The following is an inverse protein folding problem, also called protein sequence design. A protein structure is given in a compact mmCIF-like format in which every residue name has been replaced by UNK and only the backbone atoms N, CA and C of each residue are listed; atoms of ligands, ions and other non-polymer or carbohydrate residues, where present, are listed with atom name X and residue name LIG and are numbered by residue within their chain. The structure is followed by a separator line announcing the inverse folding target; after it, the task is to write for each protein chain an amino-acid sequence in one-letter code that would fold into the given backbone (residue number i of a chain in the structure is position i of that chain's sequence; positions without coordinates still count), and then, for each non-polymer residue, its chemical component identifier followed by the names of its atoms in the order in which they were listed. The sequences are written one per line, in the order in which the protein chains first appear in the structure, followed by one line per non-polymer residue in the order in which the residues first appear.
data_IF_576855851906
#
_entry.id   IF_576855851906
#
_cell.length_a   1.000
_cell.length_b   1.000
_cell.length_c   1.000
_cell.angle_alpha   90.00
_cell.angle_beta   90.00
_cell.angle_gamma   90.00
#
_symmetry.space_group_name_H-M   'P 1'
#
loop_
_entity.id
_entity.type
_entity.pdbx_description
1 polymer ?
#
# COMPACT_ATOMS: atom_id res chain seq x y z
N UNK A 1 2.09 -9.50 8.58
CA UNK A 1 1.40 -8.62 7.31
C UNK A 1 1.68 -7.08 6.58
N UNK A 2 1.32 -7.15 5.67
CA UNK A 2 1.97 -5.66 5.25
C UNK A 2 0.68 -4.75 4.88
N UNK A 3 0.44 -3.65 5.74
CA UNK A 3 -0.51 -2.94 4.63
C UNK A 3 -0.38 -1.94 3.70
N UNK A 4 -0.96 -1.34 2.52
CA UNK A 4 -0.39 -0.69 1.54
C UNK A 4 -1.63 0.72 1.19
N UNK A 5 -1.16 1.55 0.79
CA UNK A 5 -1.88 2.45 0.25
C UNK A 5 -1.19 3.52 -0.62
N UNK A 6 -2.03 4.13 -1.42
CA UNK A 6 -1.39 4.77 -2.84
C UNK A 6 -1.87 5.94 -2.56
N UNK A 7 -1.18 7.11 -2.55
CA UNK A 7 -1.31 8.86 -2.28
C UNK A 7 -1.15 9.34 -3.63
N UNK A 8 -1.59 10.07 -4.28
CA UNK A 8 -1.35 10.99 -5.66
C UNK A 8 -2.27 10.04 -6.55
N UNK A 9 -3.44 9.24 -6.74
CA UNK A 9 -3.99 9.08 -7.95
C UNK A 9 -4.83 9.88 -8.59
N UNK A 10 -4.69 11.68 -7.82
CA UNK A 10 -5.34 12.52 -9.06
C UNK A 10 -4.05 13.37 -9.28
N UNK A 11 -4.51 13.81 -10.70
CA UNK A 11 -3.62 15.15 -11.52
C UNK A 11 -3.19 16.46 -10.46
N UNK A 12 -2.16 16.75 -10.16
CA UNK A 12 -1.56 18.11 -9.38
C UNK A 12 -0.95 18.62 -10.58
N UNK A 13 -1.35 20.25 -10.73
CA UNK A 13 -0.34 20.84 -11.24
C UNK A 13 0.26 20.40 -12.71
N UNK A 14 -0.40 19.66 -13.36
CA UNK A 14 -0.26 19.28 -14.49
C UNK A 14 0.30 17.55 -14.51
N UNK A 15 0.47 17.13 -13.49
CA UNK A 15 1.60 15.61 -13.22
C UNK A 15 0.61 15.27 -12.78
N UNK A 16 1.25 13.88 -12.44
CA UNK A 16 0.92 12.49 -11.66
C UNK A 16 1.99 12.61 -11.05
N UNK A 17 1.61 11.94 -9.54
CA UNK A 17 3.15 12.01 -8.78
C UNK A 17 1.71 10.47 -7.55
N UNK A 18 1.76 9.36 -7.85
CA UNK A 18 1.52 8.67 -7.42
C UNK A 18 2.82 8.11 -6.22
N UNK A 19 2.37 8.22 -4.78
CA UNK A 19 3.60 7.63 -4.05
C UNK A 19 2.69 5.86 -3.38
N UNK A 20 3.52 4.91 -3.11
CA UNK A 20 2.88 3.91 -2.76
C UNK A 20 3.75 3.80 -1.46
N UNK A 21 3.31 3.02 -0.45
CA UNK A 21 3.74 2.85 0.79
C UNK A 21 3.08 1.31 1.33
N UNK A 22 4.36 0.54 2.16
CA UNK A 22 3.78 -0.57 2.37
C UNK A 22 4.66 -0.38 3.80
N UNK A 23 3.68 -0.97 4.25
CA UNK A 23 3.64 -0.88 5.88
C UNK A 23 4.07 -2.69 6.57
N UNK A 24 5.10 -3.13 7.07
CA UNK A 24 5.36 -4.45 7.71
C UNK A 24 5.08 -4.03 8.81
N UNK A 25 4.26 -5.06 9.20
CA UNK A 25 3.93 -4.87 10.76
C UNK A 25 3.00 -6.41 11.65
N UNK A 26 3.47 -6.44 12.82
CA UNK A 26 2.83 -7.08 13.62
C UNK A 26 2.07 -6.57 14.47
N UNK A 27 0.60 -7.53 13.98
CA UNK A 27 -1.11 -7.07 14.44
C UNK A 27 -1.67 -8.10 15.46
N UNK A 28 -2.09 -7.42 16.64
CA UNK A 28 -3.24 -7.98 17.28
C UNK A 28 -4.49 -7.72 16.79
N UNK A 29 -5.50 -8.57 16.81
CA UNK A 29 -6.92 -8.07 16.70
C UNK A 29 -7.52 -6.22 16.83
N UNK A 30 -6.79 -6.11 17.37
CA UNK A 30 -7.57 -3.97 17.84
C UNK A 30 -6.07 -3.16 17.73
N UNK A 31 -5.03 -4.06 17.64
CA UNK A 31 -3.95 -2.46 17.71
C UNK A 31 -2.64 -3.30 17.18
N UNK A 32 -1.65 -2.48 16.57
CA UNK A 32 -0.40 -2.80 16.09
C UNK A 32 0.35 -2.84 17.17
N UNK A 33 1.26 -3.99 17.08
CA UNK A 33 2.45 -4.40 18.27
C UNK A 33 3.23 -3.78 17.83
N UNK A 34 4.08 -3.76 16.77
CA UNK A 34 5.37 -3.13 15.98
C UNK A 34 5.17 -2.91 14.39
N UNK A 35 5.88 -1.94 13.93
CA UNK A 35 5.88 -2.32 12.68
C UNK A 35 7.75 -2.13 12.45
N UNK A 36 7.59 -3.07 11.33
CA UNK A 36 9.27 -3.83 11.51
C UNK A 36 9.83 -3.05 10.11
N UNK A 37 9.17 -2.30 9.02
CA UNK A 37 9.30 -1.74 7.97
C UNK A 37 8.26 -0.77 7.30
N UNK A 38 9.09 0.16 6.31
CA UNK A 38 8.42 0.91 5.94
C UNK A 38 8.88 0.50 4.48
N UNK A 39 8.41 0.35 3.02
CA UNK A 39 8.78 0.25 1.52
C UNK A 39 8.00 1.68 1.17
N UNK A 40 8.58 2.08 0.48
CA UNK A 40 8.25 3.60 -0.66
C UNK A 40 8.42 3.35 -2.10
N UNK A 41 7.21 3.70 -2.93
CA UNK A 41 7.97 3.65 -4.35
C UNK A 41 7.07 4.67 -4.85
N UNK A 42 7.92 5.16 -5.98
CA UNK A 42 6.82 6.66 -6.36
C UNK A 42 6.32 6.30 -8.12
N UNK A 43 5.59 6.68 -8.81
CA UNK A 43 5.39 6.75 -10.37
C UNK A 43 4.73 8.07 -10.60
N UNK A 44 5.43 8.31 -11.95
CA UNK A 44 4.43 9.74 -12.67
C UNK A 44 3.70 9.37 -13.54
N UNK A 45 3.15 7.85 -13.92
CA UNK A 45 2.19 7.73 -14.53
C UNK A 45 0.92 7.83 -14.18
N UNK A 46 -0.16 7.98 -15.39
CA UNK A 46 -1.36 7.86 -14.81
C UNK A 46 -1.83 6.99 -13.94
N UNK A 47 -3.14 6.71 -13.23
CA UNK A 47 -3.02 6.04 -12.24
C UNK A 47 -4.50 4.72 -12.71
N UNK A 48 -3.59 3.93 -13.98
CA UNK A 48 -4.63 2.97 -14.14
C UNK A 48 -4.52 1.42 -13.25
N UNK A 49 -5.10 0.70 -12.95
CA UNK A 49 -5.18 -0.47 -12.57
C UNK A 49 -3.55 -1.03 -12.39
N UNK A 50 -2.81 -1.24 -13.48
CA UNK A 50 -1.73 -1.81 -13.77
C UNK A 50 -1.08 -1.21 -12.76
N UNK A 51 -0.85 0.26 -13.30
CA UNK A 51 0.09 1.43 -12.78
C UNK A 51 0.44 0.98 -11.25
N UNK A 52 -1.31 1.05 -10.84
CA UNK A 52 -1.39 1.15 -9.03
C UNK A 52 -0.82 -0.05 -8.75
N UNK A 53 -1.34 -1.48 -9.07
CA UNK A 53 -0.54 -2.58 -9.11
C UNK A 53 0.79 -2.66 -8.75
N UNK A 54 1.62 -2.27 -9.93
CA UNK A 54 3.06 -2.06 -10.18
C UNK A 54 3.24 -1.41 -9.05
N UNK A 55 3.08 -0.21 -8.51
CA UNK A 55 3.64 1.13 -7.18
C UNK A 55 3.38 0.16 -6.20
N UNK A 56 2.61 -0.82 -5.90
CA UNK A 56 2.37 -1.87 -5.09
C UNK A 56 2.92 -2.25 -4.68
N UNK A 57 3.37 -3.37 -5.87
CA UNK A 57 4.51 -4.22 -5.68
C UNK A 57 5.63 -3.78 -5.21
N UNK A 58 6.11 -2.33 -6.18
CA UNK A 58 7.52 -2.15 -6.10
C UNK A 58 7.70 -1.40 -4.28
N UNK A 59 6.56 -0.84 -4.15
CA UNK A 59 6.81 -0.62 -2.15
C UNK A 59 6.79 -1.52 -1.88
N UNK A 60 6.36 -2.90 -1.89
CA UNK A 60 6.34 -4.31 -0.93
C UNK A 60 7.37 -4.40 -1.21
N UNK A 61 8.32 -4.77 -2.51
CA UNK A 61 10.03 -5.10 -2.90
C UNK A 61 10.86 -4.08 -1.81
N UNK A 62 10.65 -2.96 -2.00
CA UNK A 62 11.10 -2.34 -0.94
C UNK A 62 11.19 -2.43 0.38
N UNK A 63 10.54 -3.09 1.11
CA UNK A 63 10.72 -3.57 2.26
C UNK A 63 12.18 -4.46 3.22
N UNK A 64 12.75 -3.88 4.17
CA UNK A 64 13.79 -4.32 4.24
C UNK A 64 14.09 -6.26 4.62
N UNK A 65 12.78 -6.48 5.31
CA UNK A 65 12.40 -8.21 5.08
C UNK A 65 10.96 -8.44 4.41
N UNK A 66 11.40 -9.62 3.84
CA UNK A 66 10.75 -10.27 2.86
C UNK A 66 9.33 -10.36 4.49
N UNK A 67 7.61 -10.03 3.57
CA UNK A 67 6.44 -10.48 4.17
C UNK A 67 6.04 -11.51 4.24
N UNK A 68 6.29 -12.14 6.10
CA UNK A 68 5.53 -13.49 6.25
C UNK A 68 4.38 -13.62 6.10
N UNK A 69 3.13 -12.63 6.14
CA UNK A 69 1.74 -12.53 5.81
C UNK A 69 0.93 -11.74 5.29
N UNK A 70 -0.16 -11.80 4.86
CA UNK A 70 -0.91 -11.20 3.44
C UNK A 70 -0.53 -9.93 3.62
N UNK A 71 -0.85 -9.08 2.62
CA UNK A 71 -0.83 -8.00 1.90
C UNK A 71 -2.27 -7.58 2.22
N UNK A 72 -2.76 -6.28 2.91
CA UNK A 72 -3.75 -5.59 3.28
C UNK A 72 -4.16 -4.44 2.36
N UNK A 73 -5.14 -3.79 2.47
CA UNK A 73 -5.42 -2.72 1.50
C UNK A 73 -6.84 -2.57 1.81
N UNK A 74 -7.17 -1.16 1.86
CA UNK A 74 -8.65 -0.81 1.52
C UNK A 74 -9.65 -0.53 0.22
N UNK A 75 -10.74 -0.79 0.54
CA UNK A 75 -11.37 -1.53 -0.67
C UNK A 75 -11.25 -0.05 -1.43
N UNK A 76 -11.45 -0.17 -2.67
CA UNK A 76 -10.81 1.15 -3.66
C UNK A 76 -9.62 1.29 -3.95
N UNK A 77 -8.88 0.33 -3.14
CA UNK A 77 -7.34 1.27 -3.82
C UNK A 77 -7.18 0.53 -4.90
N UNK A 78 -7.41 -0.76 -5.29
CA UNK A 78 -7.17 -1.53 -6.66
C UNK A 78 -8.84 -1.20 -7.17
N UNK A 79 -9.81 -0.13 -7.24
CA UNK A 79 -10.95 0.18 -8.22
C UNK A 79 -12.02 -0.68 -7.95
N UNK A 80 -12.14 -1.15 -6.96
CA UNK A 80 -13.09 -2.52 -6.74
C UNK A 80 -13.23 -3.62 -7.20
N UNK A 81 -11.68 -3.64 -7.28
CA UNK A 81 -11.53 -5.38 -8.21
C UNK A 81 -11.22 -6.32 -6.83
N UNK A 82 -11.90 -7.77 -7.23
CA UNK A 82 -12.28 -9.03 -6.28
C UNK A 82 -10.78 -9.55 -5.95
N UNK A 83 -10.38 -9.51 -4.87
CA UNK A 83 -9.33 -10.01 -4.03
C UNK A 83 -8.29 -10.82 -4.98
N UNK A 84 -9.19 -11.98 -5.50
CA UNK A 84 -8.54 -12.77 -6.75
C UNK A 84 -7.69 -12.29 -7.68
N UNK A 85 -7.91 -11.05 -8.28
CA UNK A 85 -7.69 -10.37 -9.36
C UNK A 85 -6.40 -9.70 -8.77
N UNK A 86 -6.54 -8.68 -7.38
CA UNK A 86 -5.42 -7.74 -7.30
C UNK A 86 -4.14 -9.30 -6.50
N UNK A 87 -4.54 -9.87 -6.09
CA UNK A 87 -3.17 -10.91 -5.88
C UNK A 87 -2.70 -11.56 -6.72
N UNK A 88 -3.38 -11.78 -7.78
CA UNK A 88 -2.78 -12.77 -8.81
C UNK A 88 -1.25 -11.18 -9.01
N UNK A 89 -1.54 -10.55 -8.86
CA UNK A 89 0.09 -9.38 -8.95
C UNK A 89 0.74 -9.83 -7.81
N UNK A 90 0.62 -10.27 -6.79
CA UNK A 90 1.63 -10.47 -5.19
C UNK A 90 2.42 -11.61 -5.71
N UNK A 91 3.37 -11.77 -4.70
CA UNK A 91 3.82 -12.88 -4.11
C UNK A 91 3.41 -13.62 -3.06
N UNK A 92 3.30 -12.56 -1.73
CA UNK A 92 2.36 -12.99 -0.86
C UNK A 92 1.09 -12.85 -0.93
N UNK A 93 -0.01 -13.41 0.08
CA UNK A 93 -1.56 -14.06 -0.20
C UNK A 93 -2.37 -11.89 -0.39
N UNK A 94 -3.08 -12.12 -0.55
CA UNK A 94 -3.81 -10.28 -0.47
C UNK A 94 -4.82 -10.52 -0.04
N UNK A 95 -5.69 -9.40 0.83
CA UNK A 95 -7.06 -9.39 1.06
C UNK A 95 -7.63 -8.04 1.28
N UNK A 96 -8.54 -7.77 1.07
CA UNK A 96 -8.99 -6.54 1.79
C UNK A 96 -8.95 -6.52 3.25
N UNK A 97 -9.14 -5.22 4.16
CA UNK A 97 -9.02 -5.37 5.68
C UNK A 97 -10.30 -5.83 6.11
N UNK A 98 -10.14 -6.56 6.78
CA UNK A 98 -11.56 -7.32 8.04
C UNK A 98 -11.13 -6.73 9.11
N UNK A 99 -10.04 -6.38 9.98
CA UNK A 99 -10.04 -6.31 11.62
C UNK A 99 -9.65 -4.72 11.69
N UNK A 100 -9.91 -4.15 12.87
CA UNK A 100 -9.44 -3.07 13.26
C UNK A 100 -7.62 -2.92 13.12
N UNK A 101 -6.82 -3.78 13.58
CA UNK A 101 -5.28 -4.08 13.41
C UNK A 101 -4.89 -3.78 12.10
N UNK A 102 -5.58 -4.70 11.12
CA UNK A 102 -5.14 -4.31 9.47
C UNK A 102 -5.33 -2.86 9.39
N UNK A 103 -6.32 -2.42 9.42
CA UNK A 103 -6.97 -0.66 9.07
C UNK A 103 -5.88 -0.14 9.59
N UNK A 104 -5.46 -0.12 10.78
CA UNK A 104 -4.33 1.12 11.63
C UNK A 104 -3.23 0.79 11.19
N UNK A 105 -2.88 -0.40 10.40
CA UNK A 105 -1.87 -0.09 9.78
C UNK A 105 -1.84 -0.02 8.07
N UNK A 106 -2.72 0.10 7.29
CA UNK A 106 -3.29 0.97 6.10
C UNK A 106 -2.94 2.31 6.55
N UNK A 107 -3.77 2.77 7.70
CA UNK A 107 -3.65 3.85 7.94
C UNK A 107 -2.30 4.87 8.20
N UNK A 108 -1.23 3.84 8.95
CA UNK A 108 0.60 4.05 8.79
C UNK A 108 0.54 4.47 7.47
N UNK A 109 0.18 3.63 6.75
CA UNK A 109 0.48 3.37 5.05
C UNK A 109 0.08 4.67 4.42
N UNK A 110 -0.72 5.19 4.39
CA UNK A 110 -1.43 6.46 4.28
C UNK A 110 -1.18 7.55 4.66
N UNK A 111 -0.48 8.01 5.44
CA UNK A 111 0.16 8.39 6.43
C UNK A 111 1.77 8.56 6.00
N UNK A 112 2.13 7.45 5.32
CA UNK A 112 3.93 7.20 5.24
C UNK A 112 3.55 7.85 3.31
N UNK A 113 2.77 7.40 2.89
CA UNK A 113 2.78 7.43 1.30
C UNK A 113 2.54 9.57 0.92
N UNK A 114 1.33 9.60 1.79
CA UNK A 114 1.18 10.52 2.34
C UNK A 114 1.92 12.43 2.26
N UNK A 115 2.87 12.08 3.67
CA UNK A 115 4.02 12.84 3.71
C UNK A 115 5.08 12.45 2.91
N UNK A 116 5.42 11.27 2.18
CA UNK A 116 6.42 10.84 0.90
C UNK A 116 6.14 12.17 -0.35
N UNK A 117 4.96 11.87 -0.65
CA UNK A 117 4.21 12.70 -1.54
C UNK A 117 4.89 13.95 -1.67
N UNK A 118 4.19 14.30 0.02
CA UNK A 118 4.38 16.01 0.33
C UNK A 118 5.72 16.67 -0.05
N UNK A 119 7.10 15.49 0.18
CA UNK A 119 8.07 16.18 0.42
C UNK A 119 8.56 16.12 -0.69
N UNK A 120 8.41 15.46 -1.77
CA UNK A 120 9.02 15.27 -2.94
C UNK A 120 8.54 16.13 -3.92
N UNK A 121 7.30 16.88 -3.36
CA UNK A 121 6.46 17.84 -4.52
C UNK A 121 6.89 19.51 -4.03
#
# INVERSE_FOLDING_TARGET
MVGIDISGRHEERGEYLMVGAAVAASVGSNRIREVTGIGLATSRLEPTLEATLSIADEAIGALPDLPEGPVVAERGEFYEEPERAVGASFAPEFKYVESIGERRTIEIAHHAAYATRALIL
#
